data_IF_929401675481
#
_entry.id   IF_929401675481
#
_cell.length_a   1.000
_cell.length_b   1.000
_cell.length_c   1.000
_cell.angle_alpha   90.00
_cell.angle_beta   90.00
_cell.angle_gamma   90.00
#
_symmetry.space_group_name_H-M   'P 1'
#
loop_
_entity.id
_entity.type
_entity.pdbx_description
1 polymer ?
#
# COMPACT_ATOMS: atom_id res chain seq x y z
N UNK A 1 11.10 56.05 61.80
CA UNK A 1 10.33 55.82 61.01
C UNK A 1 9.98 54.47 60.62
N UNK A 2 8.61 54.25 61.06
CA UNK A 2 8.16 52.42 60.43
C UNK A 2 8.85 51.53 59.43
N UNK A 3 8.60 50.64 59.56
CA UNK A 3 7.73 49.81 60.24
C UNK A 3 8.18 48.12 59.92
N UNK A 4 8.11 47.22 60.95
CA UNK A 4 7.49 45.91 60.49
C UNK A 4 8.68 44.93 58.98
N UNK A 5 8.35 43.69 59.40
CA UNK A 5 8.54 42.11 60.26
C UNK A 5 8.24 41.46 59.71
N UNK A 6 8.84 39.72 59.45
CA UNK A 6 8.66 38.49 59.66
C UNK A 6 9.04 37.97 57.89
N UNK A 7 9.76 36.58 58.39
CA UNK A 7 10.19 35.34 57.16
C UNK A 7 8.74 35.50 56.69
N UNK A 8 8.45 34.14 56.17
CA UNK A 8 9.35 33.00 55.21
C UNK A 8 9.33 32.99 53.89
N UNK A 9 10.14 31.81 53.12
CA UNK A 9 10.12 30.81 52.34
C UNK A 9 9.01 30.97 51.12
N UNK A 10 9.27 31.52 49.66
CA UNK A 10 8.48 30.89 48.49
C UNK A 10 9.42 30.19 47.36
N UNK A 11 8.93 29.22 47.52
CA UNK A 11 8.30 27.91 46.40
C UNK A 11 8.22 29.10 44.88
N UNK A 12 9.15 28.94 44.02
CA UNK A 12 8.65 29.07 42.18
C UNK A 12 8.52 28.15 41.61
N UNK A 13 6.97 27.57 41.10
CA UNK A 13 7.12 26.74 39.86
C UNK A 13 7.60 27.63 38.79
N UNK A 14 7.78 26.88 37.50
CA UNK A 14 8.03 27.42 36.45
C UNK A 14 7.76 25.73 35.82
N UNK A 15 6.34 26.67 35.56
CA UNK A 15 5.32 25.83 34.43
C UNK A 15 6.49 25.30 33.07
N UNK A 16 6.47 23.69 33.14
CA UNK A 16 7.11 23.07 31.82
C UNK A 16 6.71 22.06 31.78
N UNK A 17 5.08 21.74 31.56
CA UNK A 17 4.88 20.37 31.74
C UNK A 17 4.38 19.98 30.23
N UNK A 18 5.02 19.29 29.56
CA UNK A 18 4.97 18.25 28.59
C UNK A 18 3.81 18.22 27.72
N UNK A 19 3.90 19.03 26.37
CA UNK A 19 3.27 18.56 25.31
C UNK A 19 3.90 17.62 24.20
N UNK A 20 4.69 16.93 24.79
CA UNK A 20 5.55 15.45 24.34
C UNK A 20 4.70 14.23 24.73
N UNK A 21 4.35 14.03 25.88
CA UNK A 21 4.02 13.00 26.37
C UNK A 21 2.64 12.57 26.26
N UNK A 22 1.64 13.64 25.59
CA UNK A 22 0.52 13.69 24.90
C UNK A 22 0.04 13.12 23.93
N UNK A 23 0.97 12.09 23.39
CA UNK A 23 0.53 12.00 21.79
C UNK A 23 1.25 10.06 21.46
N UNK A 24 1.27 9.79 23.03
CA UNK A 24 1.41 8.25 23.28
C UNK A 24 0.13 7.45 22.24
N UNK A 25 0.14 6.54 21.45
CA UNK A 25 -0.57 6.08 19.89
C UNK A 25 -1.11 5.41 21.02
N UNK A 26 -2.74 5.58 20.25
CA UNK A 26 -3.62 4.78 21.18
C UNK A 26 -3.64 3.04 20.44
N UNK A 27 -3.07 2.36 20.98
CA UNK A 27 -3.30 0.87 20.57
C UNK A 27 -4.06 -0.05 20.24
N UNK A 28 -5.27 0.75 19.73
CA UNK A 28 -6.45 -0.51 19.38
C UNK A 28 -6.21 -1.32 18.14
N UNK A 29 -6.77 -2.98 18.28
CA UNK A 29 -6.26 -3.94 17.47
C UNK A 29 -6.66 -3.45 16.50
N UNK A 30 -6.25 -4.01 15.30
CA UNK A 30 -6.95 -3.73 13.77
C UNK A 30 -7.90 -4.89 13.23
N UNK A 31 -8.88 -4.66 13.55
CA UNK A 31 -9.76 -5.76 13.15
C UNK A 31 -9.77 -5.96 12.01
N UNK A 32 -9.89 -7.43 11.63
CA UNK A 32 -9.39 -8.01 10.51
C UNK A 32 -11.36 -8.71 10.37
N UNK A 33 -12.00 -7.82 9.82
CA UNK A 33 -13.47 -8.44 9.50
C UNK A 33 -13.76 -8.59 8.23
N UNK A 34 -14.09 -9.48 7.34
CA UNK A 34 -14.47 -9.77 6.24
C UNK A 34 -16.12 -9.57 5.91
N UNK A 35 -15.97 -7.95 6.10
CA UNK A 35 -17.00 -7.36 5.36
C UNK A 35 -17.52 -7.27 4.37
N UNK A 36 -18.54 -7.84 3.57
CA UNK A 36 -19.25 -7.68 2.11
C UNK A 36 -20.34 -8.53 2.96
N UNK A 37 -20.85 -8.32 4.20
CA UNK A 37 -22.28 -9.38 4.49
C UNK A 37 -22.74 -7.97 5.59
N UNK A 38 -22.63 -6.88 5.46
CA UNK A 38 -22.91 -5.93 6.54
C UNK A 38 -23.59 -4.42 6.17
N UNK A 39 -23.29 -4.30 4.87
CA UNK A 39 -23.42 -2.76 4.06
C UNK A 39 -24.42 -2.65 3.34
N UNK A 40 -25.28 -2.05 4.22
CA UNK A 40 -26.59 -1.82 3.66
C UNK A 40 -26.72 -0.42 1.81
N UNK A 41 -27.85 -1.05 1.13
CA UNK A 41 -27.96 -0.38 -0.16
C UNK A 41 -28.13 1.24 0.81
N UNK A 42 -27.30 1.97 -0.23
CA UNK A 42 -27.11 3.87 0.16
C UNK A 42 -25.88 4.06 1.42
N UNK A 43 -25.21 2.96 1.75
CA UNK A 43 -24.04 3.15 2.69
C UNK A 43 -22.92 4.24 1.87
N UNK A 44 -22.06 4.44 1.96
CA UNK A 44 -20.73 4.84 1.39
C UNK A 44 -19.16 4.09 1.94
N UNK A 45 -18.54 4.06 1.49
CA UNK A 45 -16.83 3.20 2.11
C UNK A 45 -16.15 4.22 1.67
N UNK A 46 -15.51 4.11 2.91
CA UNK A 46 -14.33 4.80 2.97
C UNK A 46 -13.11 4.07 2.92
N UNK A 47 -12.47 4.12 1.72
CA UNK A 47 -11.29 3.59 0.55
C UNK A 47 -10.17 4.73 1.40
N UNK A 48 -9.25 3.12 1.93
CA UNK A 48 -7.73 4.17 1.75
C UNK A 48 -6.94 3.57 0.77
N UNK A 49 -6.45 4.37 -0.18
CA UNK A 49 -5.91 4.06 -1.31
C UNK A 49 -4.71 4.65 -0.98
N UNK A 50 -3.08 3.81 -1.29
CA UNK A 50 -1.89 3.87 -0.76
C UNK A 50 -0.75 3.46 -1.99
N UNK A 51 -1.36 3.14 -3.20
CA UNK A 51 -0.67 3.06 -4.26
C UNK A 51 -1.30 3.29 -5.82
N UNK A 52 -0.96 2.62 -6.63
CA UNK A 52 -1.59 2.98 -8.17
C UNK A 52 -3.01 3.67 -7.59
N UNK A 53 -3.87 3.55 -7.06
CA UNK A 53 -5.28 4.15 -6.52
C UNK A 53 -5.13 5.46 -6.07
N UNK A 54 -4.22 5.73 -5.54
CA UNK A 54 -3.92 7.67 -5.84
C UNK A 54 -4.14 8.67 -6.41
N UNK A 55 -3.67 7.79 -7.90
CA UNK A 55 -3.57 8.89 -8.82
C UNK A 55 -5.25 8.66 -9.70
N UNK A 56 -5.77 9.87 -9.75
CA UNK A 56 -6.77 10.64 -9.93
C UNK A 56 -7.72 9.93 -11.68
N UNK A 57 -6.69 10.07 -12.40
CA UNK A 57 -6.13 8.74 -13.56
C UNK A 57 -6.91 8.01 -14.14
N UNK A 58 -6.03 7.38 -13.10
CA UNK A 58 -6.07 5.70 -13.02
C UNK A 58 -7.38 5.18 -12.29
N UNK A 59 -7.73 6.23 -10.96
CA UNK A 59 -9.19 6.12 -10.20
C UNK A 59 -10.61 5.87 -11.24
N UNK A 60 -10.44 7.02 -12.05
CA UNK A 60 -11.66 8.34 -12.47
C UNK A 60 -11.95 7.63 -13.99
N UNK A 61 -10.62 7.20 -14.75
CA UNK A 61 -10.83 6.86 -16.09
C UNK A 61 -10.69 5.16 -15.96
N UNK A 62 -9.87 4.37 -15.80
CA UNK A 62 -9.27 2.97 -15.74
C UNK A 62 -10.74 2.42 -15.53
N UNK A 63 -11.32 2.81 -13.91
CA UNK A 63 -11.88 2.23 -13.07
C UNK A 63 -13.62 2.66 -13.44
N UNK A 64 -13.95 3.71 -13.96
CA UNK A 64 -14.59 4.99 -13.94
C UNK A 64 -15.46 4.92 -12.01
N UNK A 65 -14.34 5.57 -11.47
CA UNK A 65 -14.96 6.09 -10.02
C UNK A 65 -15.23 6.96 -9.90
N UNK A 66 -16.13 7.65 -9.30
CA UNK A 66 -15.91 8.66 -8.89
C UNK A 66 -16.26 9.30 -7.70
N UNK A 67 -15.10 9.20 -6.50
CA UNK A 67 -15.30 9.69 -5.48
C UNK A 67 -16.09 10.92 -5.05
N UNK A 68 -17.07 10.06 -3.64
CA UNK A 68 -17.85 11.39 -3.25
C UNK A 68 -17.03 12.91 -2.28
N UNK A 69 -16.27 12.38 -1.57
CA UNK A 69 -15.06 13.58 -1.31
C UNK A 69 -13.76 12.24 -1.56
N UNK A 70 -12.74 13.14 -1.00
CA UNK A 70 -11.16 13.04 -0.62
C UNK A 70 -10.59 13.65 0.46
N UNK A 71 -9.46 12.81 0.98
CA UNK A 71 -9.35 13.12 2.19
C UNK A 71 -7.80 12.65 2.17
N UNK A 72 -6.52 13.48 2.52
CA UNK A 72 -5.06 12.70 2.82
C UNK A 72 -5.00 12.51 3.91
N UNK A 73 -4.46 11.29 4.55
CA UNK A 73 -4.49 10.43 5.64
C UNK A 73 -3.27 10.30 6.08
N UNK A 74 -2.26 10.32 7.33
CA UNK A 74 -1.51 9.03 8.03
C UNK A 74 -2.03 8.36 8.49
N UNK A 75 -0.93 7.16 8.51
CA UNK A 75 -1.62 6.21 8.50
C UNK A 75 -0.09 4.90 9.88
N UNK A 76 -0.03 5.34 10.89
CA UNK A 76 1.37 5.25 11.56
C UNK A 76 1.82 3.46 11.69
N UNK A 77 0.29 2.81 11.81
CA UNK A 77 0.81 1.53 11.98
C UNK A 77 0.66 1.21 10.88
N UNK A 78 1.36 1.38 9.96
CA UNK A 78 1.20 0.80 8.33
C UNK A 78 2.91 1.16 7.59
N UNK A 79 3.67 0.27 6.71
CA UNK A 79 4.18 0.59 6.27
C UNK A 79 3.94 0.34 4.45
N UNK A 80 4.51 1.02 3.79
CA UNK A 80 4.62 0.64 2.24
C UNK A 80 5.44 -0.17 1.87
N UNK A 81 5.61 -1.14 1.71
CA UNK A 81 6.51 -2.37 0.71
C UNK A 81 5.89 -2.87 -1.03
N UNK A 82 6.76 -3.07 -1.59
CA UNK A 82 6.56 -3.50 -2.52
C UNK A 82 7.11 -5.15 -2.99
N UNK A 83 6.13 -5.67 -2.13
CA UNK A 83 6.56 -7.18 -1.74
C UNK A 83 5.47 -7.76 -2.83
N UNK A 84 3.59 -7.07 -3.37
CA UNK A 84 3.01 -7.85 -4.16
C UNK A 84 3.61 -8.11 -5.11
N UNK A 85 3.24 -9.74 -5.76
CA UNK A 85 3.50 -10.18 -7.22
C UNK A 85 2.90 -9.81 -8.15
N UNK A 86 3.96 -9.03 -9.17
CA UNK A 86 3.04 -8.87 -10.60
C UNK A 86 3.64 -9.96 -11.43
N UNK A 87 4.09 -9.32 -12.59
CA UNK A 87 5.01 -9.78 -13.86
C UNK A 87 6.29 -9.56 -13.70
N UNK A 88 7.27 -10.89 -13.62
CA UNK A 88 8.15 -10.82 -13.81
C UNK A 88 8.95 -9.82 -15.45
N UNK A 89 10.01 -9.06 -14.91
CA UNK A 89 10.70 -8.28 -16.21
C UNK A 89 9.62 -7.34 -16.54
N UNK A 90 8.38 -7.05 -16.54
CA UNK A 90 7.74 -6.12 -16.88
C UNK A 90 7.21 -5.36 -15.61
N UNK A 91 6.20 -5.62 -14.24
CA UNK A 91 6.07 -5.45 -13.55
C UNK A 91 5.88 -5.99 -12.67
N UNK A 92 6.94 -6.19 -12.04
CA UNK A 92 7.45 -7.59 -11.00
C UNK A 92 6.97 -7.16 -10.13
N UNK A 93 6.77 -6.04 -9.07
CA UNK A 93 6.07 -5.53 -8.21
C UNK A 93 5.06 -4.83 -7.84
N UNK A 94 4.25 -4.38 -7.25
CA UNK A 94 3.15 -3.41 -6.45
C UNK A 94 3.19 -2.92 -5.30
N UNK A 95 2.51 -2.46 -5.10
CA UNK A 95 2.32 -1.72 -3.62
C UNK A 95 1.65 -2.99 -2.86
N UNK A 96 2.08 -2.79 -1.12
CA UNK A 96 1.26 -3.30 -0.45
C UNK A 96 1.80 -2.72 0.74
N UNK A 97 1.03 -3.51 2.13
CA UNK A 97 1.29 -2.41 3.02
C UNK A 97 1.61 -3.35 4.27
N UNK A 98 2.33 -3.17 5.22
CA UNK A 98 2.81 -4.01 6.28
C UNK A 98 2.41 -3.65 7.59
N UNK A 99 2.01 -3.96 8.49
CA UNK A 99 2.22 -3.42 10.05
C UNK A 99 3.73 -3.73 10.67
N UNK A 100 3.94 -2.60 10.22
CA UNK A 100 4.96 -1.16 11.19
C UNK A 100 4.97 -2.30 12.70
N UNK A 101 6.06 -2.68 13.07
CA UNK A 101 6.92 -3.39 14.05
C UNK A 101 7.39 -2.09 15.28
N UNK A 102 6.95 -1.53 15.83
CA UNK A 102 7.36 -0.43 16.96
C UNK A 102 8.33 -1.22 17.82
N UNK A 103 9.14 -2.06 17.91
CA UNK A 103 10.10 -2.68 19.05
C UNK A 103 11.58 -3.12 18.50
N UNK A 104 12.11 -1.57 17.70
CA UNK A 104 13.23 -1.63 17.67
C UNK A 104 13.63 0.03 18.07
N UNK A 105 14.33 0.29 19.26
CA UNK A 105 14.64 1.69 19.72
C UNK A 105 15.73 2.07 19.06
N UNK A 106 15.00 2.39 17.55
CA UNK A 106 15.78 2.95 17.02
C UNK A 106 16.12 4.65 17.78
N UNK A 107 17.34 4.97 18.16
CA UNK A 107 17.38 6.14 18.51
C UNK A 107 16.67 7.18 17.94
N UNK A 108 15.87 8.26 18.46
CA UNK A 108 14.84 9.09 18.68
C UNK A 108 15.34 10.35 17.67
N UNK A 109 16.68 10.51 17.49
CA UNK A 109 16.85 11.84 16.86
C UNK A 109 17.18 12.00 15.05
N UNK A 110 16.97 10.44 14.35
CA UNK A 110 17.05 10.65 12.98
C UNK A 110 15.57 10.24 12.01
N UNK A 111 14.28 10.20 12.48
CA UNK A 111 13.10 9.94 12.15
C UNK A 111 11.89 10.37 12.46
N UNK A 112 11.26 11.46 12.34
CA UNK A 112 9.91 12.07 12.78
C UNK A 112 8.70 11.65 11.65
N UNK A 113 8.70 9.96 11.69
CA UNK A 113 8.21 9.05 10.64
C UNK A 113 8.24 9.05 9.34
N UNK A 114 7.97 7.98 9.02
CA UNK A 114 7.25 7.80 7.84
C UNK A 114 5.72 6.59 8.36
N UNK A 115 5.08 6.69 8.58
CA UNK A 115 4.01 5.49 8.81
C UNK A 115 3.11 5.50 6.81
N UNK A 116 2.35 4.99 7.01
CA UNK A 116 2.28 5.45 5.74
C UNK A 116 1.06 6.46 5.18
N UNK A 117 1.25 7.22 4.18
CA UNK A 117 0.39 8.25 3.86
C UNK A 117 -0.34 8.25 2.09
N UNK A 118 -0.98 7.88 2.33
CA UNK A 118 -2.53 7.87 1.89
C UNK A 118 -3.33 8.51 1.04
N UNK A 119 -4.47 8.63 0.25
CA UNK A 119 -5.85 9.27 0.32
C UNK A 119 -6.90 8.10 0.44
N UNK A 120 -7.57 8.91 1.66
CA UNK A 120 -9.22 8.07 2.04
C UNK A 120 -9.84 8.62 0.84
N UNK A 121 -10.51 7.76 -0.26
CA UNK A 121 -11.55 8.40 -0.55
C UNK A 121 -13.38 7.74 -0.14
N UNK A 122 -13.80 8.65 -0.38
CA UNK A 122 -15.59 8.03 -0.06
C UNK A 122 -16.19 7.61 -1.03
N UNK A 123 -16.72 6.70 -1.12
CA UNK A 123 -16.73 5.94 -2.45
C UNK A 123 -18.41 5.33 -2.35
N UNK A 124 -19.09 5.17 -3.14
CA UNK A 124 -20.05 4.10 -3.53
C UNK A 124 -20.05 3.07 -3.02
N UNK A 125 -21.21 1.90 -2.66
CA UNK A 125 -20.91 0.65 -2.67
C UNK A 125 -20.90 -0.32 -4.44
N UNK A 126 -21.00 0.51 -5.08
CA UNK A 126 -20.92 0.09 -6.56
C UNK A 126 -20.13 0.13 -6.85
N UNK A 127 -19.33 1.85 -7.01
CA UNK A 127 -18.04 1.94 -6.87
C UNK A 127 -16.97 1.08 -6.43
N UNK A 128 -17.66 0.72 -5.02
CA UNK A 128 -16.20 -0.52 -4.22
C UNK A 128 -16.33 -1.72 -4.60
N UNK A 129 -17.22 -2.10 -5.27
CA UNK A 129 -17.24 -2.92 -5.93
C UNK A 129 -16.38 -3.10 -7.62
N UNK A 130 -16.37 -1.84 -8.20
CA UNK A 130 -15.82 -2.03 -9.14
C UNK A 130 -14.18 -1.89 -8.92
N UNK A 131 -13.46 -1.37 -7.57
CA UNK A 131 -12.37 -1.60 -7.31
C UNK A 131 -12.07 -2.70 -7.49
N UNK A 132 -12.73 -3.53 -6.33
CA UNK A 132 -12.55 -4.91 -6.20
C UNK A 132 -12.78 -5.73 -7.01
N UNK A 133 -13.03 -5.54 -8.02
CA UNK A 133 -13.26 -6.37 -9.12
C UNK A 133 -11.42 -6.38 -10.30
N UNK A 134 -11.41 -4.62 -10.21
CA UNK A 134 -10.24 -3.76 -10.76
C UNK A 134 -8.92 -4.56 -9.70
N UNK A 135 -8.71 -4.62 -8.45
CA UNK A 135 -7.77 -4.80 -7.93
C UNK A 135 -7.39 -6.76 -7.94
N UNK A 136 -7.86 -7.02 -8.65
CA UNK A 136 -7.96 -8.70 -9.17
C UNK A 136 -8.83 -9.39 -8.35
N UNK A 137 -10.09 -9.10 -8.56
CA UNK A 137 -11.51 -9.91 -7.93
C UNK A 137 -11.38 -10.03 -6.65
N UNK A 138 -10.65 -9.54 -5.61
CA UNK A 138 -10.41 -9.83 -3.96
C UNK A 138 -9.52 -11.27 -3.91
N UNK A 139 -9.48 -11.61 -4.82
CA UNK A 139 -8.83 -13.16 -4.87
C UNK A 139 -7.09 -13.21 -4.18
N UNK A 140 -6.38 -12.19 -4.14
CA UNK A 140 -5.28 -11.66 -3.41
C UNK A 140 -4.80 -10.77 -2.85
N UNK A 141 -6.24 -10.12 -1.84
CA UNK A 141 -6.60 -9.16 -1.00
C UNK A 141 -7.38 -9.76 -0.17
N UNK A 142 -6.85 -9.03 0.99
CA UNK A 142 -7.85 -8.90 1.98
C UNK A 142 -8.24 -7.77 2.90
N UNK A 143 -9.36 -7.56 3.10
CA UNK A 143 -10.03 -6.08 3.47
C UNK A 143 -9.73 -6.00 4.96
N UNK A 144 -8.62 -4.97 5.33
CA UNK A 144 -8.75 -4.28 6.68
C UNK A 144 -9.00 -2.91 7.09
N UNK A 145 -9.40 -3.12 8.63
CA UNK A 145 -9.91 -1.84 8.89
C UNK A 145 -8.98 -0.87 9.21
N UNK A 146 -8.82 0.38 9.03
CA UNK A 146 -7.31 0.54 10.09
C UNK A 146 -7.66 2.10 10.31
N UNK A 147 -7.23 2.33 11.28
CA UNK A 147 -7.36 3.87 11.86
C UNK A 147 -6.68 5.24 10.93
N UNK A 148 -7.07 5.92 10.48
CA UNK A 148 -6.24 7.28 9.46
C UNK A 148 -6.64 8.09 10.13
N UNK A 149 -5.29 9.19 10.02
CA UNK A 149 -5.21 10.24 10.98
C UNK A 149 -5.20 11.42 9.94
N UNK A 150 -6.13 12.18 9.52
CA UNK A 150 -6.63 13.15 8.34
C UNK A 150 -5.56 14.50 8.38
N UNK A 151 -4.88 14.44 7.57
CA UNK A 151 -3.75 15.64 7.58
C UNK A 151 -4.10 16.81 6.63
N UNK A 152 -4.36 18.07 7.05
CA UNK A 152 -4.93 19.41 6.52
C UNK A 152 -3.85 19.51 5.42
N UNK A 153 -4.03 19.84 4.27
CA UNK A 153 -2.85 19.94 3.23
C UNK A 153 -2.09 21.68 3.75
N UNK A 154 -2.80 22.38 4.32
CA UNK A 154 -2.18 23.66 5.09
C UNK A 154 -0.97 23.88 5.60
N UNK A 155 -1.54 22.75 6.94
CA UNK A 155 -0.21 22.58 7.63
C UNK A 155 0.70 21.36 7.61
N UNK A 156 0.17 20.28 7.07
CA UNK A 156 0.34 19.20 6.97
C UNK A 156 0.11 18.40 8.07
N UNK A 157 -0.16 18.68 9.37
CA UNK A 157 -0.35 18.35 10.47
C UNK A 157 -1.40 17.48 10.39
N UNK A 158 -1.13 16.02 11.13
CA UNK A 158 -1.98 15.41 11.01
C UNK A 158 -2.61 15.53 12.35
N UNK A 159 -4.22 15.45 12.43
CA UNK A 159 -5.22 15.77 13.40
C UNK A 159 -5.03 14.55 14.34
N UNK A 160 -5.24 14.25 15.71
CA UNK A 160 -5.47 13.84 16.66
C UNK A 160 -6.62 12.83 16.50
N UNK A 161 -7.51 13.09 16.03
CA UNK A 161 -8.84 12.21 16.06
C UNK A 161 -8.71 11.37 14.30
N UNK A 162 -8.98 10.01 14.73
CA UNK A 162 -8.90 8.95 13.68
C UNK A 162 -10.13 9.09 12.55
N UNK A 163 -10.35 8.72 12.05
CA UNK A 163 -11.23 8.17 11.18
C UNK A 163 -11.14 6.84 10.90
N UNK A 164 -11.19 5.26 10.79
CA UNK A 164 -11.75 4.59 10.12
C UNK A 164 -12.13 3.96 8.82
N UNK A 165 -10.83 3.40 8.29
CA UNK A 165 -10.86 3.62 6.54
C UNK A 165 -10.65 2.12 6.50
N UNK A 166 -11.46 1.41 5.55
CA UNK A 166 -10.93 0.14 4.48
C UNK A 166 -9.97 0.49 3.58
N UNK A 167 -8.95 -0.92 3.75
CA UNK A 167 -8.23 -0.93 2.62
C UNK A 167 -7.55 -2.06 2.29
N UNK A 168 -7.25 -2.73 1.33
CA UNK A 168 -6.84 -3.94 0.66
C UNK A 168 -5.46 -4.16 1.18
N UNK A 169 -5.11 -5.26 1.55
CA UNK A 169 -3.70 -5.70 2.16
C UNK A 169 -3.66 -7.38 1.25
N UNK A 170 -2.49 -7.39 0.85
CA UNK A 170 -2.30 -9.05 0.34
C UNK A 170 -1.59 -9.72 1.79
N UNK A 171 -1.85 -10.66 1.88
CA UNK A 171 -0.96 -11.37 3.50
C UNK A 171 0.45 -12.04 3.17
N UNK A 172 0.99 -11.41 3.83
CA UNK A 172 1.93 -12.42 4.00
C UNK A 172 2.08 -14.25 3.81
N UNK A 173 2.30 -14.90 2.60
CA UNK A 173 2.03 -16.00 2.69
C UNK A 173 2.97 -16.91 3.05
N UNK A 174 2.71 -17.68 4.61
CA UNK A 174 4.08 -18.48 5.22
C UNK A 174 4.48 -19.48 4.37
N UNK A 175 5.30 -19.66 3.92
CA UNK A 175 6.12 -20.58 3.49
C UNK A 175 6.84 -19.97 2.35
N UNK A 176 6.78 -19.20 1.50
CA UNK A 176 7.28 -18.90 0.11
C UNK A 176 8.40 -17.93 0.44
N UNK A 177 9.82 -18.05 0.18
CA UNK A 177 10.63 -16.88 0.48
C UNK A 177 10.13 -15.83 0.37
N UNK A 178 10.29 -15.22 2.17
CA UNK A 178 10.03 -13.98 2.41
C UNK A 178 10.51 -13.01 1.05
N UNK A 179 9.82 -12.55 0.34
CA UNK A 179 9.66 -11.36 -0.84
C UNK A 179 10.17 -9.99 -0.38
N UNK A 180 9.96 -9.47 0.78
CA UNK A 180 9.63 -8.30 1.45
C UNK A 180 10.80 -7.64 0.82
N UNK A 181 12.34 -8.11 0.54
CA UNK A 181 13.59 -7.00 0.57
C UNK A 181 14.34 -7.12 -0.61
N UNK A 182 13.04 -7.72 -1.12
CA UNK A 182 14.26 -7.40 -2.77
C UNK A 182 13.75 -7.06 -4.23
N UNK A 183 12.26 -6.84 -4.33
CA UNK A 183 11.08 -6.47 -4.94
C UNK A 183 11.48 -4.67 -5.39
N UNK A 184 11.88 -4.42 -6.72
CA UNK A 184 11.55 -3.58 -7.44
C UNK A 184 10.34 -3.71 -7.69
N UNK A 185 9.70 -2.37 -7.95
CA UNK A 185 8.45 -1.90 -8.78
C UNK A 185 9.08 -1.09 -9.74
N UNK A 186 7.65 -1.42 -11.40
CA UNK A 186 8.52 -0.49 -12.38
C UNK A 186 8.51 0.85 -12.55
N UNK A 187 9.28 1.37 -13.22
CA UNK A 187 9.25 2.83 -13.24
C UNK A 187 7.47 3.37 -13.38
N UNK A 188 6.77 2.89 -14.82
CA UNK A 188 6.01 2.69 -15.16
C UNK A 188 4.84 3.00 -13.75
N UNK A 189 4.99 1.79 -13.14
CA UNK A 189 4.05 1.95 -11.23
C UNK A 189 4.36 2.89 -10.47
N UNK A 190 6.11 3.41 -10.41
CA UNK A 190 6.29 4.71 -9.40
C UNK A 190 5.94 5.56 -9.77
N UNK A 191 5.79 5.93 -11.16
CA UNK A 191 5.20 7.13 -11.44
C UNK A 191 3.71 7.47 -11.41
N UNK A 192 3.11 6.49 -10.77
CA UNK A 192 1.45 6.69 -10.77
C UNK A 192 1.68 7.12 -9.32
N UNK A 193 1.95 6.27 -8.29
CA UNK A 193 2.36 6.70 -6.92
C UNK A 193 2.75 8.13 -6.65
N UNK A 194 4.07 8.70 -7.62
CA UNK A 194 4.36 10.00 -6.99
C UNK A 194 3.20 11.25 -8.34
N UNK A 195 2.77 10.81 -9.41
CA UNK A 195 1.51 11.46 -9.88
C UNK A 195 0.72 11.69 -9.05
N UNK A 196 -0.23 10.34 -8.33
CA UNK A 196 -1.17 10.55 -7.18
C UNK A 196 -0.19 11.56 -6.04
N UNK A 197 0.61 11.47 -5.92
CA UNK A 197 1.10 12.13 -4.48
C UNK A 197 0.72 13.67 -4.69
N UNK A 198 1.36 14.00 -6.24
CA UNK A 198 1.85 15.16 -6.29
C UNK A 198 0.17 15.87 -6.75
N UNK A 199 -0.93 15.11 -7.24
CA UNK A 199 -2.24 15.72 -7.75
C UNK A 199 -3.06 15.45 -6.12
N UNK A 200 -2.47 15.04 -5.10
CA UNK A 200 -3.58 15.32 -3.97
C UNK A 200 -2.36 15.93 -3.13
N UNK A 201 -1.46 16.72 -3.36
CA UNK A 201 -0.61 17.77 -2.43
C UNK A 201 -0.11 17.08 -0.97
N UNK A 202 0.16 15.80 -1.17
CA UNK A 202 0.96 15.68 -0.18
C UNK A 202 2.29 15.59 0.20
N UNK A 203 2.12 15.09 1.53
CA UNK A 203 2.90 16.05 2.33
C UNK A 203 4.46 16.15 1.94
N UNK A 204 5.10 17.29 1.21
CA UNK A 204 7.03 17.41 0.49
C UNK A 204 7.75 16.28 1.02
N UNK A 205 7.65 15.81 2.12
CA UNK A 205 9.15 14.71 2.82
C UNK A 205 8.51 13.51 2.20
N UNK A 206 7.51 13.10 1.89
CA UNK A 206 6.36 11.66 1.59
C UNK A 206 6.61 11.51 0.00
N UNK A 207 6.73 12.78 -0.80
CA UNK A 207 6.98 12.92 -2.18
C UNK A 207 8.64 12.78 -2.50
N UNK A 208 9.25 13.07 -1.79
CA UNK A 208 10.41 13.36 -1.77
C UNK A 208 10.78 11.32 -1.43
N UNK A 209 9.95 10.78 -0.57
CA UNK A 209 10.43 9.57 -0.01
C UNK A 209 9.96 8.52 -1.21
N UNK A 210 8.93 9.14 -1.75
CA UNK A 210 8.45 8.09 -2.95
C UNK A 210 9.47 8.47 -4.51
N UNK A 211 10.10 9.40 -4.46
CA UNK A 211 10.50 9.98 -5.42
C UNK A 211 12.06 9.31 -5.40
N UNK A 212 12.28 9.58 -4.00
CA UNK A 212 13.91 8.28 -3.57
C UNK A 212 13.99 6.98 -4.20
N UNK A 213 12.61 6.65 -4.23
CA UNK A 213 12.55 4.70 -4.44
C UNK A 213 12.93 4.48 -5.56
N UNK A 214 13.49 3.02 -5.98
CA UNK A 214 14.34 3.05 -7.05
C UNK A 214 13.20 2.24 -7.79
N UNK A 215 13.58 2.95 -9.37
CA UNK A 215 12.70 1.63 -10.17
C UNK A 215 13.25 0.67 -10.76
N UNK A 216 12.48 -0.93 -11.17
CA UNK A 216 13.51 -2.17 -11.40
C UNK A 216 13.83 -1.77 -12.82
N UNK A 217 15.02 -2.25 -13.29
CA UNK A 217 15.85 -1.88 -14.57
C UNK A 217 16.30 -2.91 -14.88
N UNK A 218 16.22 -3.63 -16.16
CA UNK A 218 16.82 -4.56 -17.05
C UNK A 218 18.24 -3.86 -17.13
N UNK A 219 18.91 -4.66 -16.62
CA UNK A 219 20.65 -4.33 -16.83
C UNK A 219 21.47 -4.90 -17.94
N UNK A 220 21.10 -6.20 -18.04
CA UNK A 220 21.26 -7.21 -19.06
C UNK A 220 20.83 -7.75 -20.53
N UNK A 221 21.55 -7.76 -21.27
CA UNK A 221 20.76 -8.43 -22.78
C UNK A 221 20.26 -9.90 -22.82
N UNK A 222 20.75 -10.42 -21.29
CA UNK A 222 20.33 -12.02 -20.72
C UNK A 222 19.13 -11.81 -20.47
N UNK A 223 18.73 -10.87 -19.26
CA UNK A 223 17.09 -10.34 -19.17
C UNK A 223 16.41 -10.01 -20.04
N UNK A 224 16.99 -9.25 -20.96
CA UNK A 224 16.22 -8.59 -22.15
C UNK A 224 15.73 -9.87 -23.30
N UNK A 225 16.62 -11.16 -23.30
CA UNK A 225 15.93 -12.24 -23.95
C UNK A 225 15.01 -12.84 -22.76
N UNK A 226 15.42 -13.35 -22.05
CA UNK A 226 14.52 -14.01 -20.95
C UNK A 226 12.87 -12.81 -20.84
N UNK A 227 12.80 -11.61 -20.57
CA UNK A 227 11.71 -11.07 -20.77
C UNK A 227 10.53 -11.56 -22.11
N UNK A 228 11.49 -11.23 -23.14
CA UNK A 228 10.36 -11.71 -24.49
C UNK A 228 9.76 -13.50 -24.52
N UNK A 229 11.16 -14.02 -24.12
CA UNK A 229 11.04 -15.44 -23.65
C UNK A 229 9.41 -15.97 -23.01
N UNK A 230 9.39 -14.86 -21.64
CA UNK A 230 8.74 -15.13 -21.09
C UNK A 230 7.43 -14.56 -21.17
N UNK A 231 7.42 -13.88 -21.98
CA UNK A 231 6.45 -12.86 -22.72
C UNK A 231 5.39 -14.27 -23.54
N UNK A 232 6.21 -14.88 -24.42
CA UNK A 232 6.19 -15.32 -25.16
C UNK A 232 5.19 -16.69 -24.63
N UNK A 233 5.55 -17.20 -23.72
CA UNK A 233 5.74 -18.55 -22.84
C UNK A 233 3.99 -17.96 -21.65
N UNK A 234 4.04 -16.59 -21.37
CA UNK A 234 2.86 -16.10 -20.36
C UNK A 234 2.01 -15.12 -20.58
N UNK A 235 1.88 -14.44 -21.73
CA UNK A 235 0.97 -13.47 -22.13
C UNK A 235 -0.55 -14.01 -22.63
N UNK A 236 -0.37 -15.22 -23.37
CA UNK A 236 -1.55 -15.49 -23.77
C UNK A 236 -2.00 -16.41 -22.37
N UNK A 237 -2.06 -17.27 -21.68
CA UNK A 237 -2.40 -17.85 -20.60
C UNK A 237 -3.09 -16.67 -19.73
N UNK A 238 -2.32 -15.07 -19.38
CA UNK A 238 -2.07 -14.59 -18.49
C UNK A 238 -3.87 -13.50 -18.86
N UNK A 239 -3.34 -13.27 -20.20
CA UNK A 239 -4.69 -12.20 -20.91
C UNK A 239 -5.89 -13.44 -21.11
N UNK A 240 -6.28 -14.73 -20.89
CA UNK A 240 -6.91 -15.51 -20.95
C UNK A 240 -7.89 -15.01 -20.11
N UNK A 241 -7.00 -15.36 -18.76
CA UNK A 241 -7.20 -15.35 -17.02
C UNK A 241 -8.35 -14.03 -16.49
N UNK A 242 -7.09 -13.05 -17.54
CA UNK A 242 -7.74 -11.62 -17.30
C UNK A 242 -8.98 -11.32 -17.56
N UNK A 243 -9.25 -11.62 -19.20
CA UNK A 243 -9.71 -11.27 -19.87
C UNK A 243 -11.58 -11.93 -19.21
N UNK A 244 -11.46 -13.18 -19.05
CA UNK A 244 -12.54 -14.09 -18.26
C UNK A 244 -12.72 -13.59 -17.69
N UNK A 245 -11.43 -13.12 -15.98
CA UNK A 245 -11.96 -12.17 -14.94
C UNK A 245 -13.17 -10.79 -14.81
N UNK A 246 -12.57 -10.04 -16.01
CA UNK A 246 -13.00 -8.80 -16.28
C UNK A 246 -14.52 -9.11 -16.97
N UNK A 247 -14.66 -10.57 -17.71
CA UNK A 247 -16.30 -10.80 -18.06
C UNK A 247 -17.13 -10.81 -17.27
N UNK A 248 -16.24 -12.03 -16.03
CA UNK A 248 -17.14 -12.66 -15.20
C UNK A 248 -17.56 -12.08 -13.96
N UNK A 249 -16.77 -11.09 -13.90
CA UNK A 249 -17.02 -10.10 -12.51
C UNK A 249 -17.89 -9.20 -12.49
N UNK A 250 -18.43 -8.73 -13.73
CA UNK A 250 -19.23 -7.81 -13.69
C UNK A 250 -21.03 -8.07 -13.43
N UNK A 251 -20.60 -9.24 -12.43
CA UNK A 251 -22.59 -9.76 -12.24
C UNK A 251 -22.53 -9.28 -10.56
N UNK A 252 -23.32 -8.12 -10.58
CA UNK A 252 -23.81 -7.66 -9.02
C UNK A 252 -24.19 -8.49 -7.93
N UNK A 253 -24.47 -9.38 -8.01
CA UNK A 253 -24.78 -10.49 -7.15
C UNK A 253 -23.80 -11.28 -6.55
N UNK A 254 -22.56 -11.02 -7.17
CA UNK A 254 -21.66 -11.24 -6.69
C UNK A 254 -20.56 -10.17 -6.20
N UNK A 255 -20.93 -9.54 -5.93
CA UNK A 255 -20.07 -7.97 -4.90
C UNK A 255 -18.56 -7.57 -6.31
N UNK A 256 -18.75 -7.90 -7.39
CA UNK A 256 -17.30 -7.71 -8.26
C UNK A 256 -16.50 -8.85 -8.02
N UNK A 257 -16.43 -10.16 -7.57
CA UNK A 257 -15.74 -11.51 -7.18
C UNK A 257 -16.06 -11.73 -8.57
N UNK A 258 -15.17 -12.57 -9.00
CA UNK A 258 -14.74 -13.71 -10.28
C UNK A 258 -15.65 -14.80 -9.21
N UNK A 259 -16.35 -16.25 -10.30
CA UNK A 259 -16.44 -17.09 -9.69
C UNK A 259 -15.58 -17.87 -9.27
N UNK A 260 -15.60 -18.71 -8.01
CA UNK A 260 -14.76 -19.24 -7.33
C UNK A 260 -13.34 -20.51 -7.84
N UNK A 261 -14.33 -20.94 -9.03
CA UNK A 261 -13.25 -21.81 -9.83
C UNK A 261 -12.55 -21.20 -10.40
N UNK A 262 -12.85 -19.91 -11.16
CA UNK A 262 -11.75 -18.86 -12.26
C UNK A 262 -11.13 -17.80 -10.92
N UNK A 263 -11.30 -17.77 -9.84
CA UNK A 263 -10.37 -17.48 -8.72
C UNK A 263 -9.87 -18.41 -8.68
N UNK A 264 -9.42 -19.73 -8.58
CA UNK A 264 -8.99 -20.74 -8.21
C UNK A 264 -7.58 -20.89 -9.33
N UNK A 265 -8.50 -21.36 -10.44
CA UNK A 265 -7.47 -21.24 -11.87
C UNK A 265 -6.69 -19.84 -12.34
N UNK A 266 -7.13 -18.62 -11.64
CA UNK A 266 -5.97 -17.40 -11.90
C UNK A 266 -4.77 -17.84 -10.77
N UNK A 267 -5.13 -17.88 -9.62
CA UNK A 267 -4.44 -18.36 -8.36
C UNK A 267 -3.61 -19.44 -9.21
N UNK A 268 -3.89 -20.38 -9.85
CA UNK A 268 -3.07 -21.58 -9.76
C UNK A 268 -2.12 -21.03 -11.12
N UNK A 269 -2.87 -20.26 -12.27
CA UNK A 269 -1.85 -19.75 -13.35
C UNK A 269 -0.73 -18.82 -12.29
N UNK A 270 -1.16 -18.14 -11.81
CA UNK A 270 -0.32 -17.05 -10.93
C UNK A 270 1.31 -17.85 -10.07
N UNK A 271 0.74 -18.78 -9.77
CA UNK A 271 1.63 -19.22 -8.93
C UNK A 271 2.55 -20.49 -9.99
N UNK A 272 2.43 -20.48 -11.16
CA UNK A 272 2.80 -21.80 -11.92
C UNK A 272 3.79 -21.06 -12.84
N UNK A 273 3.38 -19.50 -13.17
CA UNK A 273 4.25 -18.33 -13.73
C UNK A 273 5.36 -17.78 -13.27
N UNK A 274 4.94 -17.62 -11.65
CA UNK A 274 6.13 -17.40 -10.51
C UNK A 274 7.08 -18.80 -9.99
N UNK A 275 6.43 -19.75 -10.21
CA UNK A 275 7.02 -21.06 -10.05
C UNK A 275 8.36 -21.35 -10.93
N UNK A 276 7.52 -21.02 -12.48
CA UNK A 276 8.50 -21.59 -13.45
C UNK A 276 9.40 -20.23 -13.76
N UNK A 277 9.19 -19.17 -13.13
CA UNK A 277 10.12 -17.91 -13.15
C UNK A 277 11.58 -18.02 -12.18
N UNK A 278 11.50 -18.60 -10.36
CA UNK A 278 11.44 -18.93 -9.55
C UNK A 278 12.87 -20.22 -10.25
N UNK A 279 12.35 -21.44 -11.09
CA UNK A 279 13.60 -22.20 -11.11
C UNK A 279 14.38 -22.30 -12.48
N UNK A 280 13.23 -21.43 -13.59
CA UNK A 280 14.07 -21.73 -14.51
C UNK A 280 14.17 -20.47 -15.32
N UNK A 281 13.28 -19.26 -15.58
CA UNK A 281 13.80 -18.57 -16.20
C UNK A 281 14.93 -17.28 -14.90
N UNK A 282 14.64 -17.05 -13.42
CA UNK A 282 15.94 -16.54 -12.97
C UNK A 282 17.19 -17.04 -13.15
N UNK A 283 17.19 -18.14 -12.56
CA UNK A 283 18.73 -18.84 -12.80
C UNK A 283 19.24 -18.95 -14.08
N UNK A 284 18.42 -18.62 -15.48
CA UNK A 284 19.12 -18.62 -16.75
C UNK A 284 18.32 -17.52 -17.79
N UNK A 285 18.36 -16.44 -17.42
CA UNK A 285 17.97 -14.87 -17.76
C UNK A 285 18.27 -13.75 -16.82
N UNK A 286 18.58 -14.51 -15.57
CA UNK A 286 18.70 -13.36 -14.50
C UNK A 286 17.72 -12.99 -13.77
N UNK A 287 17.40 -11.84 -12.66
CA UNK A 287 16.62 -11.27 -11.54
C UNK A 287 15.68 -10.43 -12.43
N UNK A 288 14.55 -10.42 -12.63
CA UNK A 288 13.55 -10.39 -13.35
C UNK A 288 12.88 -9.48 -12.42
N UNK A 289 12.87 -9.03 -10.88
CA UNK A 289 12.20 -8.57 -9.71
C UNK A 289 13.11 -7.50 -9.58
N UNK A 290 13.94 -7.53 -9.60
CA UNK A 290 14.92 -6.34 -8.75
C UNK A 290 16.35 -6.89 -9.19
N UNK A 291 17.27 -5.44 -8.70
CA UNK A 291 18.82 -5.38 -9.51
C UNK A 291 19.26 -6.45 -8.32
N UNK A 292 20.06 -7.32 -9.48
CA UNK A 292 20.70 -8.72 -9.56
C UNK A 292 21.91 -8.72 -8.20
N UNK A 293 22.52 -7.75 -8.28
CA UNK A 293 24.09 -6.77 -7.55
C UNK A 293 24.02 -7.11 -6.09
N UNK A 294 23.15 -7.30 -5.70
CA UNK A 294 22.91 -7.66 -4.34
C UNK A 294 22.94 -9.23 -4.12
N UNK A 295 23.52 -10.36 -4.80
CA UNK A 295 23.74 -11.78 -4.91
C UNK A 295 25.04 -11.95 -5.08
N UNK A 296 25.82 -11.19 -4.93
CA UNK A 296 27.24 -11.42 -5.15
C UNK A 296 27.56 -11.66 -3.80
N UNK A 297 27.86 -12.65 -3.28
CA UNK A 297 28.53 -13.25 -2.14
C UNK A 297 29.68 -12.89 -1.80
N UNK A 298 30.31 -11.82 -1.01
CA UNK A 298 31.63 -11.58 -1.08
C UNK A 298 31.94 -13.23 -0.87
N UNK A 299 33.23 -13.03 -1.24
CA UNK A 299 34.57 -14.03 -1.19
C UNK A 299 33.83 -15.32 -0.78
#
# INVERSE_FOLDING_TARGET
MNSDSVSPTATLQSTGSNILDELAAPSSPVVIESLVDGIQEGETVLYLAYGSNMEYSTFSGRRKVKPLSKQNVWVPSLDLTFDLKGVPYFEPRFANVRKRISDIECDRETSPLPGLIGVVYEVTLTDWHRILATEGGGTSYLTIHIPCYPIDPPTNIPSKSPITATTLCAPSTNGRVDRQDKGQPSLRYLNLLRTGAHEHDLPAFYQSYLTALKPYKITSIRQQIGKWVYFACWAGPLFCVIGMSTLLSNNEKRGGRPPGWLAALSKGVGELMWTTYDIIFKPLFGDGEGDSTKGAKSL
#
